data_IF_511430005548
#
_entry.id   IF_511430005548
#
_cell.length_a   1.000
_cell.length_b   1.000
_cell.length_c   1.000
_cell.angle_alpha   90.00
_cell.angle_beta   90.00
_cell.angle_gamma   90.00
#
_symmetry.space_group_name_H-M   'P 1'
#
loop_
_entity.id
_entity.type
_entity.pdbx_description
1 polymer ?
#
# COMPACT_ATOMS: atom_id res chain seq x y z
N UNK A 1 2.12 9.46 4.50
CA UNK A 1 2.72 9.95 3.61
C UNK A 1 1.82 10.85 3.19
N UNK A 2 2.25 12.07 1.79
CA UNK A 2 1.03 13.07 2.34
C UNK A 2 0.31 12.60 0.45
N UNK A 3 0.81 11.57 -0.13
CA UNK A 3 0.51 11.00 -1.56
C UNK A 3 0.96 9.38 -2.07
N UNK A 4 0.51 8.69 -2.26
CA UNK A 4 0.50 7.39 -2.64
C UNK A 4 2.29 7.12 -3.44
N UNK A 5 2.57 8.29 -4.18
CA UNK A 5 3.58 8.45 -5.05
C UNK A 5 4.84 8.30 -4.09
N UNK A 6 4.80 9.61 -3.01
CA UNK A 6 5.93 9.66 -1.88
C UNK A 6 5.93 8.01 -1.11
N UNK A 7 4.94 7.82 -1.32
CA UNK A 7 4.80 6.26 -0.19
C UNK A 7 5.80 5.42 -1.29
N UNK A 8 4.79 5.32 -2.25
CA UNK A 8 5.82 3.99 -3.06
C UNK A 8 7.58 4.59 -3.50
N UNK A 9 8.18 5.58 -3.74
CA UNK A 9 9.52 6.24 -3.65
C UNK A 9 9.98 5.97 -2.61
N UNK A 10 9.20 6.15 -1.35
CA UNK A 10 10.03 5.52 -0.15
C UNK A 10 10.15 4.15 0.41
N UNK A 11 9.72 3.30 -0.12
CA UNK A 11 9.53 2.13 0.31
C UNK A 11 10.28 1.41 -0.58
N UNK A 12 10.43 1.95 -1.81
CA UNK A 12 11.61 1.41 -3.00
C UNK A 12 12.88 1.85 -2.13
N UNK A 13 13.29 2.57 -1.41
CA UNK A 13 14.46 3.46 -0.92
C UNK A 13 14.91 2.46 0.05
N UNK A 14 13.69 2.20 0.93
CA UNK A 14 13.84 1.47 2.23
C UNK A 14 13.80 0.12 1.99
N UNK A 15 13.34 -0.52 0.97
CA UNK A 15 13.89 -2.02 0.29
C UNK A 15 15.34 -2.06 0.00
N UNK A 16 15.68 -1.05 -0.43
CA UNK A 16 17.49 -0.82 -0.63
C UNK A 16 18.07 -0.83 0.28
N UNK A 17 17.54 -0.21 1.02
CA UNK A 17 18.33 -0.07 2.52
C UNK A 17 17.91 -1.13 3.75
N UNK A 18 17.14 -1.74 3.17
CA UNK A 18 17.08 -2.93 4.32
C UNK A 18 17.85 -4.21 3.41
N UNK A 19 17.96 -4.61 2.34
CA UNK A 19 18.67 -5.27 1.75
C UNK A 19 20.15 -5.43 1.76
N UNK A 20 20.50 -3.62 1.97
CA UNK A 20 22.13 -3.39 2.16
C UNK A 20 22.34 -4.13 3.84
N UNK A 21 21.67 -4.13 4.73
CA UNK A 21 21.67 -4.69 5.89
C UNK A 21 21.30 -6.04 6.65
N UNK A 22 21.00 -6.27 4.82
CA UNK A 22 20.42 -8.30 5.53
C UNK A 22 19.53 -8.11 5.63
N UNK A 23 18.28 -7.53 6.33
CA UNK A 23 16.91 -7.40 6.89
C UNK A 23 16.10 -7.76 6.01
N UNK A 24 16.09 -9.47 5.57
CA UNK A 24 15.32 -10.01 5.28
C UNK A 24 13.74 -9.99 5.29
N UNK A 25 13.34 -9.95 6.72
CA UNK A 25 12.20 -9.73 7.34
C UNK A 25 11.65 -8.17 6.53
N UNK A 26 11.86 -7.19 6.95
CA UNK A 26 11.61 -5.99 6.52
C UNK A 26 12.04 -5.59 4.61
N UNK A 27 12.79 -6.34 4.14
CA UNK A 27 12.41 -6.38 2.86
C UNK A 27 11.16 -7.21 2.28
N UNK A 28 10.56 -8.43 2.83
CA UNK A 28 9.50 -8.90 2.29
C UNK A 28 8.27 -8.54 2.92
N UNK A 29 8.19 -7.11 4.05
CA UNK A 29 7.24 -6.53 4.66
C UNK A 29 7.00 -5.34 3.53
N UNK A 30 8.02 -4.65 3.19
CA UNK A 30 8.19 -3.45 1.94
C UNK A 30 7.65 -4.08 0.56
N UNK A 31 7.99 -5.14 0.16
CA UNK A 31 7.68 -5.54 -0.89
C UNK A 31 6.46 -5.71 -1.31
N UNK A 32 5.44 -6.60 0.07
CA UNK A 32 4.55 -6.52 -0.28
C UNK A 32 3.39 -5.30 0.06
N UNK A 33 3.87 -4.71 0.75
CA UNK A 33 3.38 -3.26 0.80
C UNK A 33 3.25 -2.30 -0.46
N UNK A 34 4.85 -2.31 -1.24
CA UNK A 34 4.73 -1.98 -2.56
C UNK A 34 3.48 -2.17 -3.12
N UNK A 35 3.97 -3.82 -3.26
CA UNK A 35 2.77 -4.43 -4.33
C UNK A 35 1.17 -3.92 -4.05
N UNK A 36 0.95 -4.17 -2.97
CA UNK A 36 -0.83 -3.41 -2.78
C UNK A 36 -0.47 -2.19 -2.70
N UNK A 37 -0.18 -0.67 -2.20
CA UNK A 37 0.10 0.32 -3.00
C UNK A 37 0.35 0.25 -4.42
N UNK A 38 0.83 -0.22 -5.08
CA UNK A 38 0.53 -0.38 -7.08
C UNK A 38 -0.80 -0.74 -7.27
N UNK A 39 -1.17 -1.61 -6.77
CA UNK A 39 -2.94 -1.84 -7.15
C UNK A 39 -3.55 -0.99 -6.68
N UNK A 40 -3.53 -0.47 -5.43
CA UNK A 40 -4.55 0.41 -5.25
C UNK A 40 -4.27 1.72 -5.78
N UNK A 41 -2.85 2.23 -6.47
CA UNK A 41 -2.86 2.98 -7.76
C UNK A 41 -3.78 3.15 -8.92
N UNK A 42 -3.35 1.35 -9.46
CA UNK A 42 -4.45 0.92 -10.94
C UNK A 42 -5.68 0.92 -10.73
N UNK A 43 -6.15 0.74 -9.32
CA UNK A 43 -7.42 0.76 -9.05
C UNK A 43 -7.99 2.08 -8.69
N UNK A 44 -7.66 3.12 -8.40
CA UNK A 44 -8.19 4.52 -8.03
C UNK A 44 -7.44 5.62 -8.53
N UNK A 45 -7.72 5.36 -10.11
CA UNK A 45 -6.93 6.23 -11.15
C UNK A 45 -7.66 7.68 -10.92
N UNK A 46 -6.51 8.46 -11.05
CA UNK A 46 -6.67 10.13 -10.26
C UNK A 46 -7.12 10.38 -8.70
N UNK A 47 -6.74 9.67 -8.00
CA UNK A 47 -6.37 9.18 -6.52
C UNK A 47 -4.77 9.31 -5.97
N UNK A 48 -4.68 10.59 -5.59
CA UNK A 48 -3.10 10.78 -5.24
C UNK A 48 -2.84 10.69 -4.38
N UNK A 49 -4.09 10.46 -3.19
CA UNK A 49 -3.71 10.20 -1.63
C UNK A 49 -3.20 9.10 -1.40
N UNK A 50 -2.39 8.99 -0.07
CA UNK A 50 -1.67 7.59 0.43
C UNK A 50 -2.54 7.44 1.13
N UNK A 51 -3.33 6.02 0.96
CA UNK A 51 -4.55 5.22 1.34
C UNK A 51 -4.37 4.70 2.83
N UNK A 52 -5.03 5.39 3.45
CA UNK A 52 -5.22 4.61 4.63
C UNK A 52 -5.28 3.34 5.30
N UNK A 53 -4.94 2.92 6.21
CA UNK A 53 -5.01 1.50 6.41
C UNK A 53 -6.36 0.55 6.69
N UNK A 54 -7.24 1.85 6.35
CA UNK A 54 -8.47 0.79 6.21
C UNK A 54 -8.81 0.50 5.00
N UNK A 55 -8.81 2.03 4.16
CA UNK A 55 -8.64 1.43 2.60
C UNK A 55 -8.36 0.37 1.53
N UNK A 56 -6.48 0.18 2.47
CA UNK A 56 -5.96 -0.90 2.12
C UNK A 56 -6.54 -2.33 2.60
N UNK A 57 -7.19 -2.08 3.46
CA UNK A 57 -7.33 -3.53 4.49
C UNK A 57 -8.60 -3.91 3.28
N UNK A 58 -9.43 -3.08 2.88
CA UNK A 58 -11.31 -3.13 2.13
C UNK A 58 -10.58 -3.21 0.43
N UNK A 59 -9.25 -2.52 0.39
CA UNK A 59 -9.25 -2.78 -1.36
C UNK A 59 -8.81 -4.48 -0.92
N UNK A 60 -7.73 -5.13 -0.36
CA UNK A 60 -7.50 -6.49 -0.46
C UNK A 60 -9.09 -7.60 0.27
N UNK A 61 -10.02 -6.86 1.02
CA UNK A 61 -11.07 -7.62 1.64
C UNK A 61 -12.43 -7.01 1.00
N UNK A 62 -12.73 -6.55 0.18
CA UNK A 62 -13.94 -5.70 -0.32
C UNK A 62 -15.29 -6.10 0.53
N UNK A 63 -15.48 -7.75 0.96
CA UNK A 63 -16.76 -8.30 1.52
C UNK A 63 -16.30 -8.36 3.53
N UNK A 64 -15.41 -7.49 3.69
CA UNK A 64 -15.61 -7.58 4.96
C UNK A 64 -16.40 -6.43 5.72
N UNK A 65 -17.72 -6.88 6.56
CA UNK A 65 -18.32 -6.15 7.19
C UNK A 65 -18.04 -4.73 7.13
N UNK A 66 -16.85 -4.09 7.38
CA UNK A 66 -16.21 -2.55 7.59
C UNK A 66 -16.27 -1.91 6.27
N UNK A 67 -15.99 -2.75 5.24
CA UNK A 67 -15.75 -2.39 4.20
C UNK A 67 -17.14 -2.26 3.11
N UNK A 68 -18.78 -2.89 3.25
CA UNK A 68 -19.58 -2.81 2.74
C UNK A 68 -20.34 -1.26 2.55
N UNK A 69 -20.56 -0.67 0.98
CA UNK A 69 -20.89 -0.12 0.57
C UNK A 69 -22.28 -0.35 0.34
N UNK A 70 -23.37 0.35 1.15
CA UNK A 70 -25.00 0.10 0.70
C UNK A 70 -25.19 1.59 -0.01
N UNK A 71 -25.12 0.79 -1.38
CA UNK A 71 -26.15 1.74 -2.54
C UNK A 71 -27.56 1.72 -1.88
N UNK A 72 -28.16 3.20 -1.64
CA UNK A 72 -29.61 3.55 -1.06
C UNK A 72 -30.51 3.22 -2.47
#
# INVERSE_FOLDING_TARGET
MKSIDEHIAKDENEILAAKAQGDEGKVRHLEGELQDLKVFKEHHPGDNHDPTSLEMFCENNPESPECRIYDD
#
